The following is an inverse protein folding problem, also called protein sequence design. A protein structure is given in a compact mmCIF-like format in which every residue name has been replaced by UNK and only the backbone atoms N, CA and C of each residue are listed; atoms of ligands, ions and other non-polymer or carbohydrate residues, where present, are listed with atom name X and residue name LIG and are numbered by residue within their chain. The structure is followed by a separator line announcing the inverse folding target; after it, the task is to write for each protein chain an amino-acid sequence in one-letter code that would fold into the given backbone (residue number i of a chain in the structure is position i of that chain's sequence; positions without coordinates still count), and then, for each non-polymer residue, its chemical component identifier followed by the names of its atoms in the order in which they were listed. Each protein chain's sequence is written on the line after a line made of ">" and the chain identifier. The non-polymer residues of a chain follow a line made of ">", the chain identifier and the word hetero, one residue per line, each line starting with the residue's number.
data_IF_368149045142
#
_entry.id   IF_368149045142
#
_cell.length_a   1.000
_cell.length_b   1.000
_cell.length_c   1.000
_cell.angle_alpha   90.00
_cell.angle_beta   90.00
_cell.angle_gamma   90.00
#
_symmetry.space_group_name_H-M   'P 1'
#
loop_
_entity.id
_entity.type
_entity.pdbx_description
1 polymer ?
#
# COMPACT_ATOMS: atom_id res chain seq x y z
N UNK A 1 -16.27 -11.03 -3.05
CA UNK A 1 -14.56 -10.74 -2.27
C UNK A 1 -14.48 -9.20 -2.71
N UNK A 2 -14.33 -8.46 -1.38
CA UNK A 2 -14.37 -7.12 -1.92
C UNK A 2 -12.91 -6.66 -3.10
N UNK A 3 -13.03 -5.79 -3.99
CA UNK A 3 -12.00 -6.04 -5.28
C UNK A 3 -10.95 -5.69 -4.76
N UNK A 4 -10.57 -4.46 -3.20
CA UNK A 4 -9.60 -4.36 -2.85
C UNK A 4 -8.71 -5.08 -1.77
N UNK A 5 -8.13 -5.53 -1.27
CA UNK A 5 -7.35 -5.70 0.24
C UNK A 5 -6.08 -5.22 0.24
N UNK A 6 -6.17 -4.26 1.26
CA UNK A 6 -4.99 -3.84 1.73
C UNK A 6 -4.38 -4.39 2.55
N UNK A 7 -3.04 -5.03 2.91
CA UNK A 7 -2.48 -5.68 3.74
C UNK A 7 -1.31 -4.46 3.80
N UNK A 8 -0.92 -4.00 5.32
CA UNK A 8 -0.33 -2.97 5.97
C UNK A 8 0.30 -3.65 6.83
N UNK A 9 1.69 -3.00 7.09
CA UNK A 9 2.06 -3.27 8.95
C UNK A 9 2.41 -1.45 9.57
N UNK A 10 2.05 -2.20 10.28
CA UNK A 10 1.88 -1.17 11.43
C UNK A 10 2.93 -1.22 12.30
N UNK A 11 4.07 -0.47 12.46
CA UNK A 11 5.40 0.18 13.25
C UNK A 11 5.32 0.82 13.90
N UNK A 12 5.93 1.16 15.46
CA UNK A 12 5.81 1.70 16.18
C UNK A 12 6.89 1.96 17.48
N UNK A 13 7.75 2.59 17.28
CA UNK A 13 8.99 2.70 17.97
C UNK A 13 8.27 2.25 19.52
N UNK A 14 9.32 1.96 20.26
CA UNK A 14 8.82 1.80 21.99
C UNK A 14 10.02 3.09 22.19
N UNK A 15 9.47 3.97 23.06
CA UNK A 15 10.00 5.35 23.47
C UNK A 15 10.84 4.99 24.58
N UNK A 16 10.17 3.52 25.93
CA UNK A 16 11.00 3.07 27.13
C UNK A 16 12.06 1.81 26.42
N UNK A 17 12.00 1.23 25.39
CA UNK A 17 12.85 0.75 25.41
C UNK A 17 13.49 0.44 23.63
N UNK A 18 14.63 0.79 23.25
CA UNK A 18 14.63 1.00 21.97
C UNK A 18 14.84 -0.31 21.22
N UNK A 19 15.19 -1.06 21.93
CA UNK A 19 15.25 -3.15 21.35
C UNK A 19 14.39 -3.61 20.69
N UNK A 20 12.91 -2.81 21.06
CA UNK A 20 11.75 -3.60 20.58
C UNK A 20 10.63 -2.14 19.89
N UNK A 21 9.90 -2.56 19.18
CA UNK A 21 9.23 -1.83 18.94
C UNK A 21 7.90 -1.59 19.65
N UNK A 22 6.81 -0.57 19.95
CA UNK A 22 5.65 -0.91 21.15
C UNK A 22 4.73 -1.46 19.83
N UNK A 23 4.45 -1.97 18.45
CA UNK A 23 3.67 -2.13 17.71
C UNK A 23 4.67 -2.27 16.92
N UNK A 24 3.91 -4.01 16.55
CA UNK A 24 4.44 -4.26 15.14
C UNK A 24 3.48 -5.34 14.77
N UNK A 25 2.78 -5.20 14.11
CA UNK A 25 1.39 -5.93 13.17
C UNK A 25 1.67 -5.71 12.43
N UNK A 26 0.64 -6.92 11.19
CA UNK A 26 0.24 -7.39 10.00
C UNK A 26 -1.21 -6.49 10.08
N UNK A 27 -1.44 -5.80 9.32
CA UNK A 27 -3.01 -6.02 9.40
C UNK A 27 -3.99 -5.60 7.98
N UNK A 28 -5.39 -6.13 7.99
CA UNK A 28 -5.53 -5.93 6.66
C UNK A 28 -7.22 -4.85 6.73
N UNK A 29 -7.16 -3.65 5.85
CA UNK A 29 -8.20 -2.82 5.93
C UNK A 29 -9.60 -3.48 5.69
N UNK A 30 -10.98 -2.35 6.35
CA UNK A 30 -11.65 -2.92 6.45
C UNK A 30 -12.50 -1.84 5.27
N UNK A 31 -12.75 -2.40 3.87
CA UNK A 31 -13.15 -1.79 2.50
C UNK A 31 -14.60 -1.78 2.33
N UNK A 32 -14.92 -1.12 2.31
CA UNK A 32 -16.76 -1.16 1.98
C UNK A 32 -17.06 -0.32 0.92
N UNK A 33 -18.01 -0.61 0.63
CA UNK A 33 -18.85 0.29 -0.59
C UNK A 33 -17.89 0.78 -1.77
N UNK A 34 -16.61 -0.23 -1.99
CA UNK A 34 -15.91 -0.14 -3.32
C UNK A 34 -16.83 -0.18 -4.49
N UNK A 35 -16.61 1.10 -5.11
CA UNK A 35 -17.22 1.31 -6.89
C UNK A 35 -16.30 1.69 -7.82
N UNK A 36 -15.74 1.58 -9.20
CA UNK A 36 -15.13 1.44 -10.40
C UNK A 36 -15.84 2.62 -10.87
N UNK A 37 -15.74 3.49 -11.75
CA UNK A 37 -15.82 4.02 -12.55
C UNK A 37 -15.54 3.35 -13.99
N UNK A 38 -15.48 4.07 -15.13
CA UNK A 38 -14.98 3.90 -16.27
C UNK A 38 -13.38 3.63 -16.50
N UNK A 39 -12.72 2.72 -16.55
CA UNK A 39 -11.92 2.29 -17.08
C UNK A 39 -10.95 2.31 -18.26
N UNK A 40 -9.82 2.75 -18.57
CA UNK A 40 -8.99 2.60 -19.26
C UNK A 40 -7.64 2.19 -19.74
N UNK A 41 -7.49 1.45 -21.02
CA UNK A 41 -5.85 0.88 -20.84
C UNK A 41 -5.57 1.20 -22.02
N UNK A 42 -3.71 1.51 -22.19
CA UNK A 42 -3.40 1.65 -23.17
C UNK A 42 -1.63 1.69 -22.56
N UNK A 43 -0.88 1.84 -23.51
CA UNK A 43 0.71 1.81 -23.75
C UNK A 43 1.11 3.61 -22.14
N UNK A 44 1.97 2.96 -21.54
CA UNK A 44 2.93 3.48 -20.57
C UNK A 44 4.65 3.98 -20.36
N UNK A 45 4.73 4.87 -20.44
CA UNK A 45 6.53 5.43 -19.88
C UNK A 45 6.14 5.40 -18.53
N UNK A 46 6.77 5.12 -17.48
CA UNK A 46 7.26 5.40 -16.23
C UNK A 46 8.79 5.05 -15.67
N UNK A 47 9.04 6.18 -15.29
CA UNK A 47 10.41 6.19 -14.71
C UNK A 47 10.53 6.62 -13.00
N UNK A 48 11.61 5.45 -12.23
CA UNK A 48 11.49 6.45 -10.94
C UNK A 48 12.94 7.22 -10.87
N UNK A 49 12.73 8.35 -9.91
CA UNK A 49 13.75 9.34 -9.92
C UNK A 49 14.56 8.78 -8.99
N UNK A 50 16.27 9.04 -8.24
CA UNK A 50 16.73 9.03 -7.24
C UNK A 50 16.36 10.31 -6.16
N UNK A 51 16.72 10.14 -4.80
CA UNK A 51 16.57 10.76 -4.12
C UNK A 51 17.34 10.20 -2.49
N UNK A 52 17.48 11.34 -2.18
CA UNK A 52 18.39 11.69 -0.55
C UNK A 52 16.78 10.61 0.49
N UNK A 53 16.37 11.10 0.19
CA UNK A 53 14.90 10.81 1.69
C UNK A 53 14.28 9.48 0.74
N UNK A 54 14.15 9.23 -0.52
CA UNK A 54 13.34 7.68 -0.93
C UNK A 54 13.83 7.47 -1.50
N UNK A 55 13.75 5.78 -1.34
CA UNK A 55 14.42 4.39 -2.02
C UNK A 55 13.76 3.98 -3.16
N UNK A 56 12.59 4.59 -3.51
CA UNK A 56 11.74 4.21 -4.68
C UNK A 56 12.37 3.92 -6.05
N UNK A 57 13.28 4.30 -6.07
CA UNK A 57 14.19 4.67 -7.42
C UNK A 57 14.67 2.78 -7.51
N UNK A 58 15.44 2.63 -6.26
CA UNK A 58 15.83 0.61 -5.87
C UNK A 58 14.48 -0.32 -6.41
N UNK A 59 13.51 0.11 -6.23
CA UNK A 59 11.91 -0.38 -7.02
C UNK A 59 11.84 -0.28 -8.58
N UNK A 60 12.94 0.77 -8.96
CA UNK A 60 12.50 1.06 -10.94
C UNK A 60 12.36 -0.32 -11.42
N UNK A 61 11.05 0.20 -12.23
CA UNK A 61 10.73 -0.98 -13.26
C UNK A 61 11.63 -1.48 -14.12
N UNK A 62 11.87 -2.59 -14.82
CA UNK A 62 12.66 -3.17 -15.49
C UNK A 62 11.93 -2.54 -16.79
N UNK A 63 10.64 -3.24 -17.40
CA UNK A 63 9.71 -2.81 -17.88
C UNK A 63 8.24 -2.87 -17.79
N UNK A 64 7.98 -1.50 -18.46
CA UNK A 64 6.36 -0.97 -18.12
C UNK A 64 5.65 -2.14 -19.16
N UNK A 65 4.39 -2.93 -18.44
CA UNK A 65 3.83 -3.65 -19.61
C UNK A 65 2.77 -2.95 -20.17
N UNK A 66 1.39 -2.51 -19.13
CA UNK A 66 0.30 -1.69 -19.57
C UNK A 66 0.47 -0.32 -18.53
N UNK A 67 0.35 0.56 -19.12
CA UNK A 67 -1.32 1.64 -18.53
C UNK A 67 -2.17 1.51 -18.64
N UNK A 68 -2.73 1.63 -17.07
CA UNK A 68 -4.64 2.09 -16.87
C UNK A 68 -4.90 3.44 -16.33
N UNK A 69 -5.58 3.77 -16.58
CA UNK A 69 -6.43 4.91 -15.94
C UNK A 69 -7.80 4.47 -15.74
N UNK A 70 -8.37 4.72 -14.16
CA UNK A 70 -9.64 4.63 -14.10
C UNK A 70 -9.90 5.38 -12.53
N UNK A 71 -11.56 5.64 -12.46
CA UNK A 71 -12.00 6.39 -11.03
C UNK A 71 -12.44 5.34 -10.45
N UNK A 72 -12.35 5.38 -8.78
CA UNK A 72 -12.33 4.37 -7.67
C UNK A 72 -12.88 5.30 -6.74
N UNK A 73 -13.92 4.83 -6.17
CA UNK A 73 -15.00 5.31 -4.93
C UNK A 73 -14.62 4.23 -3.72
N UNK A 74 -14.26 4.09 -2.53
CA UNK A 74 -14.54 3.11 -1.43
C UNK A 74 -14.49 4.00 -0.15
N UNK A 75 -15.03 3.27 0.70
CA UNK A 75 -15.23 3.53 2.34
C UNK A 75 -14.10 2.84 2.92
N UNK A 76 -12.68 3.64 3.84
CA UNK A 76 -12.20 2.21 4.95
C UNK A 76 -12.60 2.65 6.15
N UNK A 77 -13.40 1.85 6.64
CA UNK A 77 -14.02 2.12 8.23
C UNK A 77 -13.00 1.69 9.39
N UNK A 78 -11.52 1.30 9.21
CA UNK A 78 -10.81 0.44 9.81
C UNK A 78 -9.90 -0.49 9.22
N UNK A 79 -9.33 -1.22 10.44
CA UNK A 79 -9.03 -3.07 10.04
C UNK A 79 -8.90 -3.85 11.06
N UNK A 80 -8.21 -5.10 10.41
CA UNK A 80 -7.80 -5.75 11.73
C UNK A 80 -6.36 -6.38 11.65
N UNK A 81 -5.79 -6.40 12.86
CA UNK A 81 -4.75 -7.18 12.70
C UNK A 81 -5.05 -8.62 12.79
N UNK A 82 -4.06 -9.21 11.46
CA UNK A 82 -4.04 -10.67 11.29
C UNK A 82 -2.69 -11.21 11.79
N UNK A 83 -1.44 -10.48 12.20
CA UNK A 83 -0.47 -10.95 12.88
C UNK A 83 0.28 -10.16 13.94
N UNK A 84 0.90 -10.16 14.42
CA UNK A 84 1.82 -9.44 15.67
C UNK A 84 2.83 -10.43 15.90
N UNK A 85 4.10 -9.65 15.57
CA UNK A 85 5.85 -9.96 15.59
C UNK A 85 6.17 -10.12 16.88
N UNK A 86 5.61 -9.76 18.13
CA UNK A 86 5.91 -9.40 19.83
C UNK A 86 6.80 -10.57 19.71
#
# INVERSE_FOLDING_TARGET
>A
VPPFKFYLMRHFPDYENPEKPLVHDVLVSNVTNAKMGDAWEGDADIRFMPSVFEEVADLGPIEPTKGFFFQAGMTITGGRVIHRYR
#
